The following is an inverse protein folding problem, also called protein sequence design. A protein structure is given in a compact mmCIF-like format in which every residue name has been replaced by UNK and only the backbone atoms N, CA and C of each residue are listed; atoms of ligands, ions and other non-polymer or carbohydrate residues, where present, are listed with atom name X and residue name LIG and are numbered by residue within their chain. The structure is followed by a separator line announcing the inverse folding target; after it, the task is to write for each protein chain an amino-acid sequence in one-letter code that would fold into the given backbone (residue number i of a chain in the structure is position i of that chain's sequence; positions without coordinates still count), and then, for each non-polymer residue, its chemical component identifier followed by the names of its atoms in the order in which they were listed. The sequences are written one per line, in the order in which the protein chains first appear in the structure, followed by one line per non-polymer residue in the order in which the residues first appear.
data_IF_140629113386
#
_entry.id   IF_140629113386
#
_cell.length_a   1.000
_cell.length_b   1.000
_cell.length_c   1.000
_cell.angle_alpha   90.00
_cell.angle_beta   90.00
_cell.angle_gamma   90.00
#
_symmetry.space_group_name_H-M   'P 1'
#
loop_
_entity.id
_entity.type
_entity.pdbx_description
1 polymer ?
#
# COMPACT_ATOMS: atom_id res chain seq x y z
N UNK A 1 -1.22 -7.99 16.11
CA UNK A 1 -0.69 -8.16 14.91
C UNK A 1 -0.39 -9.16 13.89
N UNK A 2 1.00 -9.31 14.55
CA UNK A 2 1.64 -10.46 14.35
C UNK A 2 0.73 -11.98 14.09
N UNK A 3 -0.14 -12.64 14.94
CA UNK A 3 -0.77 -13.63 14.65
C UNK A 3 -1.65 -13.69 13.79
N UNK A 4 -2.41 -11.97 13.23
CA UNK A 4 -3.66 -12.22 12.35
C UNK A 4 -2.73 -12.23 11.16
N UNK A 5 -1.34 -11.41 10.88
CA UNK A 5 -0.52 -11.62 9.65
C UNK A 5 -0.39 -13.22 9.50
N UNK A 6 0.11 -13.48 10.47
CA UNK A 6 0.34 -15.55 10.01
C UNK A 6 -1.23 -15.43 10.09
N UNK A 7 -2.36 -15.48 10.19
CA UNK A 7 -3.27 -16.22 9.76
C UNK A 7 -3.91 -15.68 8.21
N UNK A 8 -3.48 -14.25 7.93
CA UNK A 8 -3.84 -14.28 7.30
C UNK A 8 -3.29 -14.35 5.78
N UNK A 9 -1.74 -14.93 5.83
CA UNK A 9 -0.98 -15.51 4.66
C UNK A 9 -0.56 -16.75 4.93
N UNK A 10 -1.42 -17.73 5.51
CA UNK A 10 -1.77 -19.10 5.83
C UNK A 10 0.39 -19.60 6.36
N UNK A 11 0.99 -18.34 7.39
CA UNK A 11 2.08 -18.58 7.51
C UNK A 11 2.19 -19.38 9.60
N UNK A 12 3.49 -20.17 9.88
CA UNK A 12 3.47 -19.80 11.18
C UNK A 12 3.90 -18.94 11.83
N UNK A 13 3.64 -19.10 13.08
CA UNK A 13 3.53 -17.63 14.18
C UNK A 13 5.90 -17.45 14.05
N UNK A 14 6.42 -18.33 13.63
CA UNK A 14 8.02 -18.19 14.12
C UNK A 14 8.51 -17.43 12.02
N UNK A 15 7.55 -17.42 11.57
CA UNK A 15 7.86 -16.61 10.47
C UNK A 15 6.99 -15.30 10.01
N UNK A 16 6.00 -14.54 11.13
CA UNK A 16 6.47 -13.63 11.29
C UNK A 16 6.57 -12.38 11.87
N UNK A 17 7.34 -11.74 11.61
CA UNK A 17 8.21 -10.97 13.03
C UNK A 17 7.32 -10.64 14.16
N UNK A 18 7.86 -10.63 15.62
CA UNK A 18 7.04 -9.45 15.80
C UNK A 18 7.06 -8.18 16.16
N UNK A 19 6.22 -7.56 15.45
CA UNK A 19 5.76 -6.24 14.86
C UNK A 19 6.23 -5.56 16.07
N UNK A 20 5.50 -5.55 17.68
CA UNK A 20 5.08 -5.28 18.96
C UNK A 20 6.63 -5.11 19.82
N UNK A 21 7.41 -5.34 18.75
CA UNK A 21 8.80 -5.59 19.56
C UNK A 21 10.13 -4.64 18.84
N UNK A 22 9.52 -3.63 17.71
CA UNK A 22 10.22 -3.30 16.97
C UNK A 22 10.86 -1.79 17.69
N UNK A 23 10.21 -1.37 18.42
CA UNK A 23 10.65 -0.24 19.60
C UNK A 23 9.26 0.32 19.71
N UNK A 24 8.88 1.52 19.08
CA UNK A 24 7.85 2.38 18.49
C UNK A 24 6.73 1.99 17.62
N UNK A 25 5.72 2.82 18.06
CA UNK A 25 4.39 2.58 17.46
C UNK A 25 4.62 2.83 15.29
N UNK A 26 5.83 3.62 14.94
CA UNK A 26 5.78 4.02 13.58
C UNK A 26 6.54 2.76 13.31
N UNK A 27 7.84 2.60 13.93
CA UNK A 27 8.61 1.28 13.63
C UNK A 27 8.26 0.19 13.46
N UNK A 28 6.86 0.06 13.89
CA UNK A 28 5.76 -1.44 13.88
C UNK A 28 5.49 -1.41 13.01
N UNK A 29 4.81 -0.17 12.24
CA UNK A 29 3.81 -0.40 11.39
C UNK A 29 4.54 -0.33 10.14
N UNK A 30 6.13 0.18 9.95
CA UNK A 30 6.88 0.08 8.96
C UNK A 30 7.63 -1.10 8.88
N UNK A 31 7.72 -1.86 9.72
CA UNK A 31 8.13 -3.38 9.60
C UNK A 31 6.77 -4.22 9.47
N UNK A 32 5.27 -3.78 9.64
CA UNK A 32 4.59 -4.60 9.37
C UNK A 32 4.17 -4.36 7.66
N UNK A 33 4.61 -3.55 7.05
CA UNK A 33 4.28 -3.23 5.63
C UNK A 33 5.69 -3.52 4.88
N UNK A 34 6.52 -3.22 5.09
CA UNK A 34 7.36 -4.21 4.54
C UNK A 34 7.33 -5.98 4.93
N UNK A 35 7.08 -6.18 5.80
CA UNK A 35 6.88 -7.85 6.11
C UNK A 35 6.23 -8.02 4.77
N UNK A 36 4.57 -7.50 4.83
CA UNK A 36 3.88 -7.56 3.73
C UNK A 36 4.32 -7.50 2.32
N UNK A 37 5.20 -6.42 1.88
CA UNK A 37 6.20 -6.15 1.09
C UNK A 37 7.02 -7.81 0.62
N UNK A 38 7.56 -7.88 1.80
CA UNK A 38 8.75 -9.39 1.66
C UNK A 38 7.65 -10.47 1.15
N UNK A 39 6.41 -10.56 1.08
CA UNK A 39 5.43 -11.58 0.70
C UNK A 39 4.64 -11.52 -0.40
N UNK A 40 5.03 -10.47 -1.53
CA UNK A 40 4.89 -9.91 -2.28
C UNK A 40 3.10 -9.40 -2.15
N UNK A 41 2.93 -8.69 -1.38
CA UNK A 41 1.61 -7.55 -1.04
C UNK A 41 2.18 -6.39 -0.79
N UNK A 42 1.71 -5.41 -1.03
CA UNK A 42 0.88 -4.16 -0.32
C UNK A 42 0.00 -4.31 0.87
N UNK A 43 0.35 -3.53 2.03
CA UNK A 43 -0.88 -3.60 2.80
C UNK A 43 -1.59 -1.88 2.51
N UNK A 44 -2.75 -1.98 2.62
CA UNK A 44 -3.38 -0.74 1.79
C UNK A 44 -4.42 -0.49 3.49
N UNK A 45 -3.96 0.42 3.82
CA UNK A 45 -4.58 1.22 4.77
C UNK A 45 -5.83 2.06 4.68
N UNK A 46 -7.22 1.54 5.03
CA UNK A 46 -8.55 2.32 4.55
C UNK A 46 -8.98 2.85 5.75
N UNK A 47 -9.31 4.19 6.29
CA UNK A 47 -9.74 4.69 7.60
C UNK A 47 -11.12 4.28 7.61
N UNK A 48 -11.66 4.35 9.09
CA UNK A 48 -12.79 3.47 9.63
C UNK A 48 -13.14 2.48 9.46
N UNK A 49 -14.68 2.03 9.57
CA UNK A 49 -15.18 0.62 9.43
C UNK A 49 -15.76 0.35 7.93
N UNK A 50 -15.09 -0.44 7.58
CA UNK A 50 -15.38 -1.37 5.59
C UNK A 50 -15.59 -2.38 6.22
N UNK A 51 -16.55 -3.01 5.31
CA UNK A 51 -16.80 -4.50 4.56
C UNK A 51 -16.52 -5.21 3.61
N UNK A 52 -16.02 -6.10 3.82
CA UNK A 52 -15.35 -6.80 1.88
C UNK A 52 -16.01 -8.35 2.14
N UNK A 53 -16.43 -8.76 1.36
CA UNK A 53 -16.89 -10.49 0.86
C UNK A 53 -15.22 -11.09 0.61
N UNK A 54 -14.63 -10.86 1.65
CA UNK A 54 -12.50 -11.58 1.65
C UNK A 54 -12.59 -11.54 3.10
N UNK A 55 -11.42 -12.11 3.19
CA UNK A 55 -10.41 -11.74 4.41
C UNK A 55 -9.91 -10.42 4.57
N UNK A 56 -10.19 -9.75 5.49
CA UNK A 56 -9.08 -8.88 5.41
C UNK A 56 -8.88 -8.01 7.53
N UNK A 57 -8.04 -7.87 7.25
CA UNK A 57 -7.32 -7.46 8.38
C UNK A 57 -8.52 -5.95 9.25
N UNK A 58 -8.19 -6.08 10.43
CA UNK A 58 -9.36 -4.90 11.01
C UNK A 58 -8.59 -4.67 12.73
N UNK A 59 -8.25 -2.93 12.64
CA UNK A 59 -7.30 -2.92 13.70
C UNK A 59 -8.54 -1.57 14.59
N UNK A 60 -8.25 -1.56 15.52
CA UNK A 60 -8.94 -1.29 16.64
C UNK A 60 -8.75 -1.33 18.21
N UNK A 61 -9.40 -0.90 19.17
CA UNK A 61 -9.16 -0.76 20.50
C UNK A 61 -10.16 -2.33 20.82
N UNK A 62 -9.42 -3.55 21.55
CA UNK A 62 -10.06 -4.41 22.12
C UNK A 62 -11.02 -4.45 23.43
N UNK A 63 -11.57 -4.83 23.58
CA UNK A 63 -12.67 -4.74 24.95
C UNK A 63 -12.15 -3.75 26.19
N UNK A 64 -10.47 -4.22 26.52
CA UNK A 64 -10.31 -4.17 27.83
C UNK A 64 -9.08 -3.25 27.69
N UNK A 65 -9.54 -2.18 26.37
CA UNK A 65 -9.10 -0.49 26.11
C UNK A 65 -7.85 -0.58 25.50
N UNK A 66 -7.09 -1.74 24.80
CA UNK A 66 -5.46 -2.23 24.49
C UNK A 66 -6.06 -2.14 22.69
N UNK A 67 -4.79 -1.54 21.91
CA UNK A 67 -4.55 -1.58 20.44
C UNK A 67 -4.42 -3.04 20.17
N UNK A 68 -5.39 -3.54 19.31
CA UNK A 68 -5.67 -4.92 18.56
C UNK A 68 -6.22 -5.48 16.95
N UNK A 69 -5.57 -6.52 16.57
CA UNK A 69 -5.88 -6.34 15.38
C UNK A 69 -6.54 -8.01 15.35
N UNK A 70 -7.62 -8.07 14.19
CA UNK A 70 -8.45 -9.51 13.86
C UNK A 70 -8.96 -9.61 12.69
N UNK A 71 -9.09 -10.54 11.98
CA UNK A 71 -9.84 -10.84 10.69
C UNK A 71 -11.13 -10.86 10.94
N UNK A 72 -11.24 -10.31 9.79
CA UNK A 72 -12.56 -10.24 9.51
C UNK A 72 -13.17 -10.39 8.16
N UNK A 73 -14.41 -11.41 7.76
CA UNK A 73 -15.00 -11.40 6.47
C UNK A 73 -16.67 -11.11 6.42
N UNK A 74 -16.92 -10.19 5.43
CA UNK A 74 -17.85 -9.99 5.40
C UNK A 74 -18.72 -9.33 6.79
N UNK A 75 -18.19 -8.72 7.27
CA UNK A 75 -18.36 -7.96 8.74
C UNK A 75 -18.24 -8.73 10.07
N UNK A 76 -18.22 -10.08 9.64
CA UNK A 76 -17.98 -10.98 10.96
C UNK A 76 -16.64 -11.30 11.00
N UNK A 77 -16.75 -11.91 12.89
CA UNK A 77 -15.00 -11.81 13.12
C UNK A 77 -15.17 -13.32 12.73
N UNK A 78 -13.39 -13.63 11.69
CA UNK A 78 -12.79 -14.56 11.43
C UNK A 78 -11.98 -15.96 12.64
N UNK A 79 -11.18 -14.54 12.78
CA UNK A 79 -10.00 -14.90 13.52
C UNK A 79 -9.51 -13.83 14.45
N UNK A 80 -9.88 -13.65 15.70
CA UNK A 80 -9.04 -13.13 16.78
C UNK A 80 -7.81 -13.54 17.63
N UNK A 81 -6.98 -13.24 17.76
CA UNK A 81 -5.95 -13.48 18.34
C UNK A 81 -5.65 -13.95 19.40
N UNK A 82 -6.85 -13.11 20.46
CA UNK A 82 -6.80 -12.99 21.79
C UNK A 82 -7.99 -14.50 22.21
N UNK A 83 -7.49 -15.23 23.14
CA UNK A 83 -8.53 -16.32 23.72
C UNK A 83 -10.04 -15.97 23.77
N UNK A 84 -9.95 -14.85 24.25
CA UNK A 84 -11.15 -14.40 24.45
C UNK A 84 -12.39 -14.43 23.11
N UNK A 85 -11.81 -14.32 22.40
CA UNK A 85 -12.63 -14.68 20.68
C UNK A 85 -13.57 -12.83 20.80
N UNK A 86 -13.01 -11.91 21.39
CA UNK A 86 -14.21 -11.27 22.10
C UNK A 86 -14.10 -9.65 20.51
N UNK A 87 -12.99 -9.62 19.82
CA UNK A 87 -13.16 -8.68 18.92
C UNK A 87 -12.70 -7.50 19.13
N UNK A 88 -13.24 -6.20 18.21
CA UNK A 88 -12.81 -5.14 18.76
C UNK A 88 -14.41 -4.35 19.28
N UNK A 89 -14.26 -3.53 20.15
CA UNK A 89 -15.16 -2.59 20.22
C UNK A 89 -15.40 -1.53 19.83
N UNK A 90 -13.74 -0.95 19.45
CA UNK A 90 -14.06 0.14 18.22
C UNK A 90 -13.01 0.14 16.98
N UNK A 91 -13.70 0.01 15.91
CA UNK A 91 -13.27 -0.52 14.67
C UNK A 91 -12.40 1.46 14.03
N UNK A 92 -10.70 1.37 14.12
CA UNK A 92 -10.21 2.81 13.89
C UNK A 92 -10.08 2.20 12.33
N UNK A 93 -9.74 1.30 11.67
CA UNK A 93 -9.05 1.08 10.13
C UNK A 93 -8.98 -0.54 9.43
N UNK A 94 -8.82 -0.30 8.46
CA UNK A 94 -9.19 -1.83 7.75
C UNK A 94 -8.22 -1.83 6.95
N UNK A 95 -7.39 -3.23 7.09
CA UNK A 95 -6.18 -2.98 5.84
C UNK A 95 -6.95 -4.44 4.48
N UNK A 96 -5.96 -3.75 3.66
CA UNK A 96 -6.01 -5.08 2.54
C UNK A 96 -4.99 -5.48 2.43
N UNK A 97 -4.38 -6.84 2.34
CA UNK A 97 -3.11 -7.04 1.22
C UNK A 97 -3.51 -7.21 0.07
N UNK A 98 -3.06 -6.19 -0.62
CA UNK A 98 -3.01 -5.96 -2.02
C UNK A 98 -2.06 -6.88 -2.63
N UNK A 99 -2.03 -7.78 -3.78
CA UNK A 99 -0.92 -8.95 -4.55
C UNK A 99 -0.71 -7.56 -5.21
N UNK A 100 1.08 -7.44 -5.47
CA UNK A 100 1.68 -6.85 -5.45
C UNK A 100 2.04 -6.89 -7.21
N UNK A 101 1.61 -6.21 -8.30
CA UNK A 101 1.63 -6.60 -9.45
C UNK A 101 3.21 -7.06 -9.76
N UNK A 102 3.49 -8.16 -10.58
CA UNK A 102 4.57 -8.29 -11.43
C UNK A 102 5.13 -7.32 -12.42
N UNK A 103 4.22 -6.45 -12.65
CA UNK A 103 4.60 -5.66 -13.83
C UNK A 103 5.54 -4.61 -12.67
N UNK A 104 5.41 -4.22 -11.50
CA UNK A 104 6.43 -3.22 -10.63
C UNK A 104 7.27 -3.90 -9.65
N UNK A 105 8.07 -5.36 -10.10
CA UNK A 105 9.10 -5.63 -10.36
C UNK A 105 9.63 -5.78 -11.31
N UNK A 106 9.14 -6.06 -12.43
CA UNK A 106 9.65 -6.04 -13.84
C UNK A 106 10.57 -4.43 -13.92
N UNK A 107 9.54 -3.37 -13.16
CA UNK A 107 9.75 -2.07 -13.97
C UNK A 107 10.53 -1.47 -13.17
N UNK A 108 11.03 -1.79 -11.99
CA UNK A 108 11.61 -1.28 -10.76
C UNK A 108 13.19 -2.14 -11.75
N UNK A 109 12.86 -3.21 -12.15
CA UNK A 109 14.40 -4.00 -13.03
C UNK A 109 13.87 -3.56 -14.68
N UNK A 110 13.05 -2.97 -15.38
CA UNK A 110 13.32 -2.31 -16.61
C UNK A 110 13.19 -0.56 -16.72
N UNK A 111 12.48 -0.11 -15.50
CA UNK A 111 12.64 1.53 -15.72
C UNK A 111 14.39 2.11 -15.37
N UNK A 112 15.13 1.58 -16.93
CA UNK A 112 16.37 2.42 -16.45
C UNK A 112 15.56 4.02 -15.99
N UNK A 113 15.98 4.64 -14.99
CA UNK A 113 15.39 5.95 -14.49
C UNK A 113 15.84 7.29 -15.74
N UNK A 114 14.63 7.28 -16.94
CA UNK A 114 15.31 8.09 -17.65
C UNK A 114 16.30 9.23 -17.57
N UNK A 115 17.72 8.78 -17.92
CA UNK A 115 18.62 9.76 -17.45
C UNK A 115 18.74 10.25 -18.49
N UNK A 116 18.10 11.72 -17.91
CA UNK A 116 18.11 12.73 -18.81
C UNK A 116 19.50 13.50 -19.42
N UNK A 117 20.41 12.91 -18.99
CA UNK A 117 21.79 12.98 -19.39
C UNK A 117 21.78 14.44 -18.64
N UNK A 118 21.71 14.34 -17.27
CA UNK A 118 22.20 15.29 -15.96
C UNK A 118 21.56 16.47 -16.33
N UNK A 119 20.47 16.52 -17.35
CA UNK A 119 19.81 18.12 -17.53
C UNK A 119 18.57 18.25 -16.37
N UNK A 120 18.84 19.38 -15.90
CA UNK A 120 16.76 19.81 -15.00
C UNK A 120 16.05 19.24 -15.30
N UNK A 121 15.14 18.67 -14.91
CA UNK A 121 13.72 18.04 -15.23
C UNK A 121 13.36 19.11 -16.27
N UNK A 122 12.72 18.55 -17.33
CA UNK A 122 12.19 19.29 -19.00
C UNK A 122 10.86 20.21 -18.06
N UNK A 123 11.02 21.40 -19.06
CA UNK A 123 9.95 22.43 -18.97
C UNK A 123 8.73 22.03 -18.88
N UNK A 124 8.03 22.07 -18.30
CA UNK A 124 6.12 21.79 -18.68
C UNK A 124 5.80 21.72 -20.09
N UNK A 125 6.27 22.39 -20.67
CA UNK A 125 5.91 22.24 -22.31
C UNK A 125 6.76 21.02 -23.21
N UNK A 126 7.82 21.06 -22.41
CA UNK A 126 8.65 19.87 -23.25
C UNK A 126 7.66 17.96 -22.75
N UNK A 127 7.37 18.43 -21.40
CA UNK A 127 6.85 17.11 -20.97
C UNK A 127 5.48 17.05 -21.62
N UNK A 128 4.83 18.00 -21.51
CA UNK A 128 3.33 17.99 -22.58
C UNK A 128 3.31 17.79 -23.83
N UNK A 129 4.42 18.26 -24.70
CA UNK A 129 5.02 17.74 -25.92
C UNK A 129 4.85 16.31 -26.09
N UNK A 130 5.73 15.59 -25.73
CA UNK A 130 6.34 14.30 -25.64
C UNK A 130 4.92 13.60 -25.01
N UNK A 131 3.99 13.85 -24.07
CA UNK A 131 2.61 12.90 -23.96
C UNK A 131 2.05 13.13 -25.05
N UNK A 132 1.45 14.29 -25.42
CA UNK A 132 0.81 14.07 -26.78
C UNK A 132 1.33 13.30 -27.84
N UNK A 133 2.54 13.37 -28.37
CA UNK A 133 3.22 12.84 -29.33
C UNK A 133 3.18 11.15 -28.71
N UNK A 134 3.33 10.73 -28.27
CA UNK A 134 2.76 9.31 -27.35
C UNK A 134 1.37 9.39 -27.63
N UNK A 135 0.24 10.03 -26.79
CA UNK A 135 -0.96 9.67 -26.97
C UNK A 135 -1.14 9.66 -28.29
N UNK A 136 -0.83 10.78 -29.72
CA UNK A 136 -1.23 10.84 -31.58
C UNK A 136 -0.78 9.29 -31.89
N UNK A 137 0.34 8.79 -31.03
CA UNK A 137 0.96 7.31 -31.89
C UNK A 137 0.18 6.27 -31.90
N UNK A 138 -1.02 5.99 -30.75
CA UNK A 138 -1.86 5.59 -30.52
C UNK A 138 -3.26 5.58 -31.34
N UNK A 139 -3.64 4.50 -31.62
CA UNK A 139 -4.56 4.24 -32.47
C UNK A 139 -5.43 3.41 -31.69
N UNK A 140 -6.26 3.59 -31.06
CA UNK A 140 -7.43 2.79 -30.13
C UNK A 140 -7.77 3.92 -28.80
N UNK A 141 -8.44 2.93 -27.37
CA UNK A 141 -8.68 3.78 -26.60
C UNK A 141 -7.66 3.77 -25.87
N UNK A 142 -7.20 4.93 -25.09
CA UNK A 142 -5.69 5.12 -24.17
C UNK A 142 -6.13 4.14 -22.81
N UNK A 143 -5.49 3.37 -22.58
CA UNK A 143 -5.90 2.51 -21.26
C UNK A 143 -5.65 3.66 -20.35
N UNK A 144 -6.69 3.54 -19.31
CA UNK A 144 -6.70 4.32 -17.76
C UNK A 144 -5.21 4.47 -16.91
N UNK A 145 -4.73 3.36 -17.45
CA UNK A 145 -3.41 3.60 -16.41
C UNK A 145 -2.22 4.08 -17.26
N UNK A 146 -2.29 4.46 -18.75
CA UNK A 146 -1.22 5.73 -19.44
C UNK A 146 -1.50 7.16 -18.66
N UNK A 147 -3.44 7.57 -18.88
CA UNK A 147 -3.51 9.21 -18.29
C UNK A 147 -3.46 9.12 -17.04
N UNK A 148 -3.37 7.61 -15.93
CA UNK A 148 -3.03 7.79 -14.74
C UNK A 148 -1.51 8.17 -14.58
N UNK A 149 -0.65 7.41 -15.30
CA UNK A 149 0.69 7.57 -15.39
C UNK A 149 1.12 9.25 -16.09
N UNK A 150 0.57 9.90 -17.11
CA UNK A 150 0.56 10.99 -17.11
C UNK A 150 0.38 12.19 -16.12
N UNK A 151 -0.69 11.81 -15.36
CA UNK A 151 -0.99 12.76 -13.98
C UNK A 151 -0.25 12.68 -13.00
N UNK A 152 0.59 11.13 -12.65
CA UNK A 152 1.35 11.41 -11.54
C UNK A 152 2.76 12.09 -12.15
N UNK A 153 2.58 12.13 -13.11
CA UNK A 153 4.42 12.77 -13.81
C UNK A 153 4.13 14.00 -13.58
N UNK A 154 2.77 14.40 -14.25
CA UNK A 154 2.65 16.13 -13.92
C UNK A 154 2.11 16.25 -12.59
N UNK A 155 2.07 15.83 -11.58
CA UNK A 155 1.77 16.14 -9.99
C UNK A 155 3.01 15.84 -9.36
N UNK A 156 4.02 14.96 -9.61
CA UNK A 156 5.53 15.27 -9.44
C UNK A 156 6.13 16.89 -9.73
N UNK A 157 6.42 17.00 -10.83
CA UNK A 157 6.70 18.11 -11.70
C UNK A 157 5.85 19.60 -11.14
N UNK A 158 5.12 19.33 -10.58
CA UNK A 158 4.16 20.74 -9.99
C UNK A 158 4.47 20.83 -8.77
N UNK A 159 4.73 20.04 -7.81
CA UNK A 159 4.62 20.10 -6.15
C UNK A 159 5.72 20.23 -5.67
N UNK A 160 6.96 19.67 -6.61
CA UNK A 160 8.07 20.76 -6.54
C UNK A 160 8.53 21.65 -5.77
N UNK A 161 7.85 22.29 -4.42
CA UNK A 161 8.35 23.83 -3.63
C UNK A 161 9.69 24.18 -4.73
N UNK A 162 9.52 25.51 -5.26
CA UNK A 162 10.82 26.09 -5.69
C UNK A 162 11.85 26.48 -4.41
N UNK A 163 12.85 25.71 -4.91
CA UNK A 163 14.10 26.32 -4.45
C UNK A 163 13.86 27.12 -4.60
N UNK A 164 13.83 27.99 -3.61
CA UNK A 164 14.08 29.65 -3.67
C UNK A 164 15.34 30.19 -3.59
N UNK A 165 16.26 30.73 -4.61
CA UNK A 165 17.55 31.29 -4.97
C UNK A 165 18.36 31.61 -3.65
#
# INVERSE_FOLDING_TARGET
MQCAMAFMLGLRIDQVPDFAASGSPQQCWELFESFAESQGYSAVMIPGNRSFEADYLVSGTSPRGTPHMVVMNDGRLVHDPHPSNAGLSDVQCVWLLARRSLAAENAEAKVARPNFGGRPYPEIGELVQDLNNCINEYVGQIPLAAAIGALHIVEHGLLQPEESP
#
